data_IF_081130129570
#
_entry.id   IF_081130129570
#
_cell.length_a   1.000
_cell.length_b   1.000
_cell.length_c   1.000
_cell.angle_alpha   90.00
_cell.angle_beta   90.00
_cell.angle_gamma   90.00
#
_symmetry.space_group_name_H-M   'P 1'
#
loop_
_entity.id
_entity.type
_entity.pdbx_description
1 polymer ?
#
# COMPACT_ATOMS: atom_id res chain seq x y z
N UNK A 1 -22.75 -54.07 8.24
CA UNK A 1 -23.06 -53.12 6.96
C UNK A 1 -22.00 -52.65 7.41
N UNK A 2 -20.95 -52.65 6.59
CA UNK A 2 -19.69 -51.71 6.76
C UNK A 2 -20.23 -51.03 5.40
N UNK A 3 -19.72 -49.74 4.96
CA UNK A 3 -19.65 -48.71 4.57
C UNK A 3 -19.09 -47.61 4.84
N UNK A 4 -17.83 -47.03 5.01
CA UNK A 4 -17.30 -46.30 3.67
C UNK A 4 -16.44 -45.25 4.14
N UNK A 5 -15.40 -45.25 4.71
CA UNK A 5 -14.64 -44.28 4.57
C UNK A 5 -14.38 -43.33 3.45
N UNK A 6 -14.41 -42.13 2.97
CA UNK A 6 -14.12 -41.87 2.48
C UNK A 6 -13.39 -40.31 2.46
N UNK A 7 -12.19 -40.44 2.08
CA UNK A 7 -11.35 -39.38 2.29
C UNK A 7 -11.33 -38.34 1.70
N UNK A 8 -11.54 -36.83 2.03
CA UNK A 8 -11.85 -36.00 0.90
C UNK A 8 -10.27 -34.97 1.46
N UNK A 9 -9.06 -35.36 0.98
CA UNK A 9 -7.79 -35.41 0.83
C UNK A 9 -7.67 -34.34 -0.46
N UNK A 10 -6.75 -33.71 -0.67
CA UNK A 10 -6.39 -32.86 -1.95
C UNK A 10 -7.53 -31.72 -2.44
N UNK A 11 -7.12 -30.24 -2.81
CA UNK A 11 -7.16 -29.60 -3.62
C UNK A 11 -6.33 -28.91 -3.42
N UNK A 12 -5.29 -28.62 -2.66
CA UNK A 12 -4.12 -27.75 -2.59
C UNK A 12 -3.65 -27.56 -3.91
N UNK A 13 -4.01 -26.38 -4.53
CA UNK A 13 -3.58 -26.00 -6.13
C UNK A 13 -2.85 -25.20 -5.44
N UNK A 14 -1.80 -25.15 -5.63
CA UNK A 14 -0.63 -24.96 -6.43
C UNK A 14 -0.55 -23.32 -7.25
N UNK A 15 -0.67 -22.75 -6.58
CA UNK A 15 -0.64 -21.29 -7.00
C UNK A 15 0.68 -20.78 -7.47
N UNK A 16 1.67 -21.45 -8.32
CA UNK A 16 2.52 -21.61 -8.95
C UNK A 16 3.06 -21.88 -10.50
N UNK A 17 2.87 -20.79 -11.46
CA UNK A 17 4.12 -19.47 -11.57
C UNK A 17 3.40 -18.55 -13.25
N UNK A 18 2.71 -17.70 -12.51
CA UNK A 18 2.94 -16.73 -13.11
C UNK A 18 2.74 -14.79 -12.90
N UNK A 19 3.92 -14.95 -12.11
CA UNK A 19 4.15 -13.33 -11.18
C UNK A 19 4.98 -12.70 -12.43
N UNK A 20 3.77 -11.48 -12.95
CA UNK A 20 4.41 -10.88 -14.10
C UNK A 20 5.81 -9.55 -13.23
N UNK A 21 5.77 -9.76 -12.29
CA UNK A 21 6.73 -9.13 -11.14
C UNK A 21 7.83 -9.52 -11.85
N UNK A 22 8.98 -8.29 -12.13
CA UNK A 22 10.27 -8.29 -12.65
C UNK A 22 10.70 -6.84 -11.89
N UNK A 23 11.65 -7.44 -10.85
CA UNK A 23 12.61 -6.60 -10.37
C UNK A 23 13.12 -5.46 -11.07
N UNK A 24 14.17 -5.71 -12.05
CA UNK A 24 14.48 -5.18 -13.06
C UNK A 24 13.29 -4.11 -13.87
N UNK A 25 12.33 -4.12 -14.03
CA UNK A 25 11.66 -3.61 -15.15
C UNK A 25 11.32 -2.50 -14.00
N UNK A 26 10.68 -3.25 -13.00
CA UNK A 26 10.22 -1.97 -11.91
C UNK A 26 10.95 -0.88 -11.80
N UNK A 27 12.20 -0.93 -11.40
CA UNK A 27 13.39 -0.48 -11.26
C UNK A 27 13.45 0.19 -12.64
N UNK A 28 13.48 0.08 -13.24
CA UNK A 28 13.33 0.67 -14.85
C UNK A 28 11.94 1.77 -14.77
N UNK A 29 10.79 1.11 -14.54
CA UNK A 29 9.62 1.61 -14.79
C UNK A 29 9.99 3.12 -14.00
N UNK A 30 10.51 2.84 -12.54
CA UNK A 30 10.42 3.91 -11.56
C UNK A 30 11.54 5.17 -12.20
N UNK A 31 12.73 4.73 -12.66
CA UNK A 31 13.49 5.66 -13.53
C UNK A 31 12.71 6.44 -14.57
N UNK A 32 12.30 6.01 -15.47
CA UNK A 32 11.79 5.99 -16.81
C UNK A 32 10.40 7.36 -15.73
N UNK A 33 9.26 6.53 -15.31
CA UNK A 33 8.50 8.10 -14.18
C UNK A 33 9.59 9.09 -14.04
N UNK A 34 9.87 9.28 -13.28
CA UNK A 34 10.96 9.92 -12.63
C UNK A 34 11.57 10.97 -13.77
N UNK A 35 12.51 10.55 -14.59
CA UNK A 35 12.44 11.44 -16.34
C UNK A 35 11.11 11.79 -16.35
N UNK A 36 10.43 11.24 -16.38
CA UNK A 36 9.32 12.57 -17.04
C UNK A 36 8.24 13.39 -16.48
N UNK A 37 8.80 13.35 -15.03
CA UNK A 37 8.32 14.06 -14.16
C UNK A 37 9.30 15.81 -14.06
N UNK A 38 10.60 14.82 -14.62
CA UNK A 38 11.87 16.10 -14.65
C UNK A 38 11.63 17.08 -16.05
N UNK A 39 10.90 16.42 -16.87
CA UNK A 39 10.19 16.88 -18.24
C UNK A 39 9.21 18.17 -17.90
N UNK A 40 8.10 17.73 -16.71
CA UNK A 40 6.87 18.65 -16.16
C UNK A 40 7.71 20.09 -15.20
N UNK A 41 7.59 19.47 -14.34
CA UNK A 41 8.27 20.18 -13.51
C UNK A 41 9.21 20.06 -12.18
N UNK A 42 9.58 18.56 -12.08
CA UNK A 42 10.54 18.80 -11.12
C UNK A 42 12.16 18.86 -11.83
N UNK A 43 12.94 19.23 -10.39
CA UNK A 43 14.69 19.34 -10.72
C UNK A 43 15.42 18.59 -11.24
N UNK A 44 15.97 17.67 -12.28
CA UNK A 44 16.59 16.36 -12.25
C UNK A 44 17.87 16.03 -11.15
N UNK A 45 18.11 16.92 -10.47
CA UNK A 45 19.06 16.98 -9.62
C UNK A 45 18.18 16.66 -7.97
N UNK A 46 16.87 16.14 -8.13
CA UNK A 46 16.36 15.60 -6.89
C UNK A 46 16.39 14.26 -7.19
N UNK A 47 16.63 13.93 -8.24
CA UNK A 47 16.49 12.44 -7.96
C UNK A 47 17.90 12.14 -7.73
N UNK A 48 17.81 11.26 -6.86
CA UNK A 48 19.23 10.31 -6.22
C UNK A 48 19.26 8.71 -6.69
N UNK A 49 20.43 8.71 -7.47
CA UNK A 49 20.53 7.12 -7.78
C UNK A 49 20.87 6.44 -6.51
N UNK A 50 21.13 4.92 -6.38
CA UNK A 50 21.68 4.04 -5.93
C UNK A 50 22.98 4.19 -5.85
N UNK A 51 23.93 3.82 -5.32
CA UNK A 51 24.93 3.81 -5.24
C UNK A 51 25.26 2.61 -6.11
N UNK A 52 26.58 1.78 -6.05
CA UNK A 52 26.99 0.82 -6.83
C UNK A 52 26.87 -0.40 -6.22
N UNK A 53 26.80 -0.31 -4.56
CA UNK A 53 26.25 -1.68 -3.66
C UNK A 53 25.26 -1.36 -3.02
N UNK A 54 24.45 -0.97 -3.86
CA UNK A 54 22.99 -0.10 -3.41
C UNK A 54 22.59 0.55 -1.98
N UNK A 55 21.70 1.36 -1.42
CA UNK A 55 21.65 2.08 -0.30
C UNK A 55 22.09 1.48 0.99
N UNK A 56 22.87 1.99 1.66
CA UNK A 56 23.91 1.83 2.91
C UNK A 56 22.89 1.61 4.61
N UNK A 57 21.67 2.53 4.45
CA UNK A 57 20.42 2.40 5.10
C UNK A 57 19.76 1.74 5.12
N UNK A 58 19.49 1.04 3.91
CA UNK A 58 18.91 -0.14 3.70
C UNK A 58 19.33 -1.24 4.31
N UNK A 59 19.09 -1.49 5.37
CA UNK A 59 19.65 -3.11 5.45
C UNK A 59 18.28 -3.87 5.76
N UNK A 60 19.07 -5.71 5.98
CA UNK A 60 18.07 -6.43 6.10
C UNK A 60 17.30 -6.37 7.81
N UNK A 61 18.05 -6.03 8.34
CA UNK A 61 17.54 -5.13 9.67
C UNK A 61 16.37 -4.43 9.70
N UNK A 62 16.63 -3.74 9.00
CA UNK A 62 15.82 -2.37 8.81
C UNK A 62 14.03 -2.83 8.45
N UNK A 63 14.47 -3.57 7.21
CA UNK A 63 13.23 -4.34 6.92
C UNK A 63 12.90 -5.34 7.50
N UNK A 64 13.13 -6.07 8.00
CA UNK A 64 12.99 -6.97 9.00
C UNK A 64 12.14 -6.60 10.33
N UNK A 65 12.39 -5.57 10.59
CA UNK A 65 11.17 -4.69 11.75
C UNK A 65 10.09 -3.88 10.73
N UNK A 66 10.45 -3.93 9.58
CA UNK A 66 8.74 -3.65 9.15
C UNK A 66 8.28 -4.71 8.94
N UNK A 67 8.80 -6.03 9.04
CA UNK A 67 7.64 -7.34 8.53
C UNK A 67 7.96 -7.87 7.41
N UNK A 68 8.71 -6.97 6.57
CA UNK A 68 8.85 -7.14 4.74
C UNK A 68 9.82 -8.27 4.62
N UNK A 69 9.67 -8.45 3.03
CA UNK A 69 10.06 -9.71 3.01
C UNK A 69 11.67 -9.43 2.00
N UNK A 70 12.40 -10.31 1.91
CA UNK A 70 13.38 -9.89 1.29
C UNK A 70 13.91 -9.51 -0.26
N UNK A 71 12.75 -9.68 -1.05
CA UNK A 71 12.11 -9.19 -2.17
C UNK A 71 11.83 -7.64 -2.06
N UNK A 72 11.20 -7.26 -0.90
CA UNK A 72 10.86 -5.66 -1.15
C UNK A 72 12.26 -5.28 -0.24
N UNK A 73 13.24 -6.00 0.28
CA UNK A 73 14.59 -5.68 0.83
C UNK A 73 15.47 -5.12 -0.64
N UNK A 74 15.51 -6.22 -1.25
CA UNK A 74 16.49 -5.89 -2.57
C UNK A 74 15.67 -4.77 -3.46
N UNK A 75 14.64 -4.82 -3.70
CA UNK A 75 13.76 -3.76 -4.92
C UNK A 75 14.28 -2.20 -3.96
N UNK A 76 14.10 -2.25 -2.71
CA UNK A 76 14.06 -0.82 -2.13
C UNK A 76 16.02 -0.35 -2.46
N UNK A 77 16.04 -1.28 -1.92
CA UNK A 77 17.52 -1.04 -2.14
C UNK A 77 18.46 -0.45 -3.23
N UNK A 78 17.81 -0.74 -4.28
CA UNK A 78 18.40 -0.49 -5.69
C UNK A 78 17.45 0.86 -6.49
N UNK A 79 16.10 1.04 -5.85
CA UNK A 79 15.40 2.03 -6.38
C UNK A 79 16.11 3.12 -6.25
N UNK A 80 15.68 4.29 -7.16
CA UNK A 80 16.13 5.78 -7.06
C UNK A 80 15.07 6.13 -6.19
N UNK A 81 15.77 6.81 -5.69
CA UNK A 81 14.47 8.37 -4.97
C UNK A 81 14.41 9.43 -5.41
N UNK A 82 13.33 10.49 -4.85
CA UNK A 82 12.97 11.60 -5.30
C UNK A 82 13.82 12.21 -3.77
N UNK A 83 14.56 13.20 -3.64
CA UNK A 83 15.06 13.70 -2.55
C UNK A 83 13.85 14.78 -2.46
N UNK A 84 13.35 14.45 -1.36
CA UNK A 84 12.65 15.86 -0.79
C UNK A 84 13.25 17.24 0.36
N UNK A 85 12.50 18.21 0.02
CA UNK A 85 12.76 19.48 0.74
C UNK A 85 11.99 19.65 2.07
N UNK A 86 12.29 20.62 3.14
CA UNK A 86 10.97 20.42 4.45
C UNK A 86 10.70 21.71 3.69
N UNK A 87 10.96 22.43 2.73
CA UNK A 87 10.01 23.76 2.44
C UNK A 87 9.66 23.44 0.67
N UNK A 88 9.89 23.01 -0.04
CA UNK A 88 9.11 22.93 -1.20
C UNK A 88 9.82 21.22 -1.64
N UNK A 89 8.25 20.63 -1.00
CA UNK A 89 7.43 19.00 -1.70
C UNK A 89 7.44 18.62 -2.88
N UNK A 90 8.29 17.82 -3.38
CA UNK A 90 7.56 17.35 -4.89
C UNK A 90 6.71 15.87 -4.64
N UNK A 91 5.35 16.55 -5.03
CA UNK A 91 4.99 15.34 -4.90
C UNK A 91 4.96 14.82 -6.28
N UNK A 92 4.84 13.75 -6.51
CA UNK A 92 5.28 12.19 -7.19
C UNK A 92 3.73 12.24 -7.91
N UNK A 93 2.69 11.95 -7.17
CA UNK A 93 1.37 12.35 -7.60
C UNK A 93 0.29 12.97 -7.18
N UNK A 94 -0.68 13.32 -7.47
CA UNK A 94 -1.69 14.09 -6.83
C UNK A 94 -1.71 13.71 -5.27
N UNK A 95 -1.51 15.06 -4.42
CA UNK A 95 -1.36 14.95 -2.80
C UNK A 95 -0.35 13.97 -2.43
N UNK A 96 0.68 13.54 -3.20
CA UNK A 96 1.29 12.25 -2.67
C UNK A 96 2.65 12.38 -2.89
N UNK A 97 3.61 12.44 -1.87
CA UNK A 97 5.06 12.59 -1.81
C UNK A 97 5.65 11.35 -1.79
N UNK A 98 6.14 11.12 -2.85
CA UNK A 98 6.78 9.94 -3.16
C UNK A 98 7.86 9.11 -1.71
N UNK A 99 7.97 7.67 -1.02
CA UNK A 99 8.93 7.37 -0.03
C UNK A 99 10.20 7.71 -0.63
N UNK A 100 10.94 8.38 0.36
CA UNK A 100 12.58 8.02 -0.19
C UNK A 100 12.97 7.15 0.81
N UNK A 101 12.73 5.67 0.42
CA UNK A 101 13.24 4.65 1.87
C UNK A 101 14.51 4.50 2.51
N UNK A 102 15.39 5.08 1.48
CA UNK A 102 16.81 5.31 2.06
C UNK A 102 16.54 6.35 3.00
N UNK A 103 16.03 7.31 3.40
CA UNK A 103 15.70 8.18 4.04
C UNK A 103 15.04 7.97 5.27
N UNK A 104 13.95 7.41 5.46
CA UNK A 104 12.96 6.32 6.13
C UNK A 104 14.22 4.95 7.03
N UNK A 105 14.40 4.69 6.17
CA UNK A 105 15.57 3.28 6.83
C UNK A 105 16.64 4.08 7.59
N UNK A 106 17.18 5.22 7.26
CA UNK A 106 17.82 6.16 7.86
C UNK A 106 17.55 6.62 8.98
N UNK A 107 15.90 6.93 9.21
CA UNK A 107 15.31 7.59 10.24
C UNK A 107 15.00 5.73 12.10
N UNK A 108 15.46 4.61 11.10
CA UNK A 108 14.82 3.66 11.54
C UNK A 108 15.86 3.47 12.34
N UNK A 109 16.90 3.18 11.70
CA UNK A 109 18.70 2.96 12.12
C UNK A 109 18.53 4.22 13.23
N UNK A 110 18.18 5.22 13.43
CA UNK A 110 18.49 6.15 14.43
C UNK A 110 17.67 6.04 15.45
N UNK A 111 16.64 5.28 15.35
CA UNK A 111 15.84 4.73 16.62
C UNK A 111 14.50 5.35 16.46
N UNK A 112 13.94 5.88 15.30
CA UNK A 112 12.57 5.99 15.07
C UNK A 112 11.59 4.63 14.76
N UNK A 113 10.62 4.33 15.23
CA UNK A 113 9.28 3.33 15.36
C UNK A 113 9.50 3.00 14.01
N UNK A 114 9.63 1.72 13.40
CA UNK A 114 9.25 1.30 12.28
C UNK A 114 7.76 1.23 11.84
N UNK A 115 7.30 0.56 13.41
CA UNK A 115 5.16 0.74 13.22
C UNK A 115 5.49 2.05 12.47
N UNK A 116 5.72 3.27 13.17
CA UNK A 116 4.98 4.77 12.66
C UNK A 116 5.69 4.77 10.97
N UNK A 117 6.51 4.43 10.67
CA UNK A 117 6.80 4.38 9.01
C UNK A 117 5.63 3.39 8.34
N UNK A 118 5.36 2.37 8.74
CA UNK A 118 4.48 1.58 8.10
C UNK A 118 3.07 2.32 8.23
N UNK A 119 2.55 2.78 8.91
CA UNK A 119 1.42 3.78 9.60
C UNK A 119 0.74 5.09 8.17
N UNK A 120 2.70 5.07 7.80
CA UNK A 120 2.28 6.53 6.81
C UNK A 120 2.27 6.42 5.85
N UNK A 121 3.51 4.94 5.48
CA UNK A 121 3.69 4.38 3.87
C UNK A 121 2.36 3.42 3.61
N UNK A 122 1.38 2.55 4.59
CA UNK A 122 1.03 1.44 4.12
C UNK A 122 -0.65 1.96 4.37
N UNK A 123 -0.98 3.15 5.47
CA UNK A 123 -2.04 3.01 5.94
C UNK A 123 -2.65 2.89 7.83
N UNK A 124 -2.93 3.93 8.05
CA UNK A 124 -3.50 3.49 9.70
C UNK A 124 -4.59 2.94 9.67
N UNK A 125 -5.51 3.08 8.95
CA UNK A 125 -6.99 2.15 8.95
C UNK A 125 -6.21 0.76 8.85
N UNK A 126 -5.34 0.19 7.79
CA UNK A 126 -5.45 -1.12 7.87
C UNK A 126 -4.58 -1.65 8.94
N UNK A 127 -3.87 -1.01 9.77
CA UNK A 127 -2.93 -1.29 11.03
C UNK A 127 -3.92 -1.00 12.17
N UNK A 128 -4.47 -0.35 11.71
CA UNK A 128 -6.02 -0.34 13.57
C UNK A 128 -6.93 -1.49 13.51
N UNK A 129 -7.17 -1.64 12.39
CA UNK A 129 -8.35 -3.09 11.92
C UNK A 129 -7.65 -4.21 12.17
N UNK A 130 -6.33 -4.13 11.66
CA UNK A 130 -5.65 -5.76 11.48
C UNK A 130 -3.94 -5.42 11.10
N UNK A 131 -2.88 -5.34 11.70
CA UNK A 131 -1.75 -4.97 11.22
C UNK A 131 -1.10 -6.22 10.59
N UNK A 132 -1.79 -7.42 10.58
CA UNK A 132 -1.53 -8.59 9.28
C UNK A 132 -2.35 -8.39 7.89
N UNK A 133 -3.09 -6.98 8.08
CA UNK A 133 -3.80 -7.61 6.44
C UNK A 133 -3.17 -6.30 5.27
N UNK A 134 -1.46 -6.48 5.43
CA UNK A 134 -0.75 -5.68 4.29
C UNK A 134 0.50 -7.03 4.14
N UNK A 135 0.44 -7.68 3.45
CA UNK A 135 1.40 -9.04 3.38
C UNK A 135 2.53 -8.32 3.25
N UNK A 136 3.43 -9.26 3.79
CA UNK A 136 4.98 -8.85 3.69
C UNK A 136 5.67 -8.62 2.29
N UNK A 137 4.94 -9.06 1.53
CA UNK A 137 5.54 -8.86 -0.60
C UNK A 137 4.91 -7.05 -0.65
N UNK A 138 4.06 -6.63 0.14
CA UNK A 138 3.25 -5.30 -0.09
C UNK A 138 4.08 -4.22 0.44
N UNK A 139 4.92 -3.24 -0.19
CA UNK A 139 5.30 -1.77 0.44
C UNK A 139 4.55 -0.73 -0.19
N UNK A 140 4.59 0.40 0.52
CA UNK A 140 3.92 1.56 0.30
C UNK A 140 5.09 1.79 -0.04
N UNK A 141 4.70 3.36 -1.38
CA UNK A 141 5.24 3.91 -2.59
C UNK A 141 5.76 5.53 -1.86
N UNK A 142 4.66 5.61 -1.42
CA UNK A 142 4.02 7.16 -0.86
C UNK A 142 4.48 7.20 0.68
N UNK A 143 4.88 8.73 1.02
CA UNK A 143 4.87 8.25 3.16
C UNK A 143 4.38 10.09 2.70
N UNK A 144 3.36 9.93 3.26
CA UNK A 144 2.27 11.38 3.30
C UNK A 144 1.41 11.12 4.79
N UNK A 145 0.50 11.68 5.38
CA UNK A 145 -0.19 11.64 6.01
C UNK A 145 -1.09 10.51 6.08
N UNK A 146 -1.84 9.79 7.31
CA UNK A 146 -2.66 8.53 7.39
C UNK A 146 -3.65 8.68 6.62
N UNK A 147 -4.35 10.08 6.32
CA UNK A 147 -5.65 10.57 5.15
C UNK A 147 -5.59 10.33 3.89
N UNK A 148 -4.03 10.20 3.32
CA UNK A 148 -3.50 10.97 2.16
C UNK A 148 -3.45 9.52 1.13
N UNK A 149 -3.82 9.52 0.22
CA UNK A 149 -4.01 8.43 -0.28
C UNK A 149 -2.69 7.53 -0.64
N UNK A 150 -2.39 6.13 -0.66
CA UNK A 150 -1.63 5.23 -0.01
C UNK A 150 -1.58 4.55 -1.62
N UNK A 151 0.19 4.49 -2.24
CA UNK A 151 0.47 3.46 -3.06
C UNK A 151 0.73 2.11 -2.66
N UNK A 152 0.40 0.72 -3.11
CA UNK A 152 1.04 -0.19 -2.62
C UNK A 152 1.52 -1.00 -3.76
N UNK A 153 2.59 -1.33 -3.42
CA UNK A 153 2.95 -2.57 -4.87
C UNK A 153 3.99 -3.67 -3.99
N UNK A 154 2.50 -5.00 -5.03
CA UNK A 154 2.63 -5.82 -4.70
C UNK A 154 4.21 -6.01 -5.62
N UNK A 155 4.86 -7.46 -4.84
CA UNK A 155 6.39 -7.35 -5.29
C UNK A 155 5.99 -9.07 -5.59
N UNK A 156 4.69 -9.61 -5.69
CA UNK A 156 5.09 -10.99 -5.88
C UNK A 156 4.14 -11.15 -7.78
N UNK A 157 3.16 -10.07 -7.65
CA UNK A 157 2.09 -9.87 -8.75
C UNK A 157 2.57 -8.74 -9.69
N UNK A 158 3.46 -7.71 -9.27
CA UNK A 158 3.64 -6.92 -9.95
C UNK A 158 2.76 -5.83 -9.63
N UNK A 159 1.92 -5.71 -9.34
CA UNK A 159 0.53 -4.98 -9.42
C UNK A 159 0.58 -3.57 -8.18
N UNK A 160 0.11 -2.61 -8.84
CA UNK A 160 0.63 -1.48 -7.51
C UNK A 160 -0.98 -0.57 -7.86
N UNK A 161 -1.73 -1.33 -6.18
CA UNK A 161 -2.80 -0.52 -5.48
C UNK A 161 -2.67 0.92 -5.35
N UNK A 162 -4.00 1.47 -5.41
CA UNK A 162 -4.05 2.66 -5.24
C UNK A 162 -5.42 2.91 -4.02
N UNK A 163 -5.37 3.16 -2.93
CA UNK A 163 -5.81 3.13 -1.76
C UNK A 163 -6.50 4.73 -1.63
N UNK A 164 -7.45 4.63 -0.91
CA UNK A 164 -8.01 6.11 -1.06
C UNK A 164 -7.97 7.27 -2.20
N UNK A 165 -7.53 7.00 -2.95
CA UNK A 165 -7.92 7.76 -4.63
C UNK A 165 -9.16 8.62 -4.78
N UNK A 166 -9.19 9.46 -5.57
CA UNK A 166 -10.22 10.52 -5.41
C UNK A 166 -11.40 9.79 -6.07
N UNK A 167 -12.56 9.61 -5.89
CA UNK A 167 -13.36 8.86 -6.04
C UNK A 167 -14.24 9.45 -7.74
N UNK A 168 -13.67 10.42 -7.90
CA UNK A 168 -13.67 11.65 -9.15
C UNK A 168 -12.99 11.38 -10.27
N UNK A 169 -11.67 9.87 -10.22
CA UNK A 169 -11.34 9.10 -11.44
C UNK A 169 -12.24 8.39 -11.69
N UNK A 170 -13.22 8.50 -12.74
CA UNK A 170 -13.91 7.18 -13.75
C UNK A 170 -13.21 6.83 -14.51
N UNK A 171 -13.39 5.54 -14.13
CA UNK A 171 -13.04 4.19 -14.70
C UNK A 171 -13.56 4.34 -16.22
N UNK A 172 -12.35 4.77 -16.80
CA UNK A 172 -12.67 4.56 -18.31
C UNK A 172 -13.49 3.02 -18.64
N UNK A 173 -14.51 2.77 -18.99
CA UNK A 173 -15.32 1.64 -19.04
C UNK A 173 -15.02 0.73 -20.21
N UNK A 174 -14.00 0.90 -20.74
CA UNK A 174 -13.09 0.52 -21.99
C UNK A 174 -11.71 -0.07 -21.92
N UNK A 175 -11.41 0.14 -20.46
CA UNK A 175 -10.63 -0.25 -19.43
C UNK A 175 -10.61 -1.92 -18.74
N UNK A 176 -10.81 -2.48 -19.57
CA UNK A 176 -11.51 -4.06 -18.75
C UNK A 176 -10.19 -3.83 -17.37
N UNK A 177 -10.52 -3.84 -16.21
CA UNK A 177 -9.91 -4.69 -15.49
C UNK A 177 -11.17 -5.35 -14.66
N UNK A 178 -10.97 -6.59 -14.93
CA UNK A 178 -11.51 -7.86 -13.84
C UNK A 178 -11.64 -7.67 -12.68
N UNK A 179 -12.63 -7.02 -11.73
CA UNK A 179 -12.93 -7.74 -10.83
C UNK A 179 -12.03 -7.56 -9.58
N UNK A 180 -12.40 -6.58 -8.61
CA UNK A 180 -12.07 -6.26 -7.45
C UNK A 180 -12.62 -5.25 -7.01
N UNK A 181 -13.26 -5.53 -5.97
CA UNK A 181 -14.11 -4.65 -5.03
C UNK A 181 -14.76 -3.89 -5.52
N UNK A 182 -16.26 -3.76 -5.52
CA UNK A 182 -17.02 -2.61 -5.36
C UNK A 182 -18.24 -2.76 -4.83
N UNK A 183 -17.91 -2.95 -3.46
CA UNK A 183 -19.22 -2.56 -2.61
C UNK A 183 -19.00 -1.53 -1.42
N UNK A 184 -19.71 -0.84 -1.74
CA UNK A 184 -20.37 0.35 -0.93
C UNK A 184 -20.49 1.57 -1.67
N UNK A 185 -21.73 2.16 -2.24
CA UNK A 185 -22.77 3.57 -2.50
C UNK A 185 -23.67 3.14 -3.10
N UNK A 186 -24.46 2.63 -2.07
CA UNK A 186 -26.08 2.91 -2.49
C UNK A 186 -26.73 2.48 -0.94
N UNK A 187 -26.63 3.57 -0.42
CA UNK A 187 -27.86 3.91 0.89
C UNK A 187 -26.96 5.62 1.25
N UNK A 188 -27.74 6.49 0.62
CA UNK A 188 -27.24 7.94 1.24
C UNK A 188 -28.12 8.56 0.05
N UNK A 189 -29.33 8.20 -0.07
CA UNK A 189 -30.83 9.19 -0.66
C UNK A 189 -31.51 8.45 -0.65
N UNK A 190 -32.10 8.90 1.16
CA UNK A 190 -33.16 8.26 1.85
C UNK A 190 -33.41 8.66 3.45
N UNK A 191 -33.53 10.01 3.81
CA UNK A 191 -34.01 9.83 4.89
C UNK A 191 -34.20 11.09 5.54
N UNK A 192 -35.32 11.94 5.03
CA UNK A 192 -35.91 13.12 5.70
C UNK A 192 -36.82 12.18 6.72
N UNK A 193 -36.64 12.01 8.10
CA UNK A 193 -37.65 11.90 8.80
C UNK A 193 -37.26 11.53 9.95
N UNK A 194 -37.34 12.57 11.35
CA UNK A 194 -37.79 12.17 12.42
C UNK A 194 -37.01 11.26 13.36
N UNK A 195 -36.50 11.94 14.59
CA UNK A 195 -35.88 11.44 15.58
C UNK A 195 -36.77 10.72 16.52
N UNK A 196 -36.59 9.60 17.02
CA UNK A 196 -37.08 9.21 18.08
C UNK A 196 -36.25 7.83 18.68
N UNK A 197 -35.29 7.96 20.18
CA UNK A 197 -34.43 7.53 20.53
C UNK A 197 -35.34 6.46 21.20
N UNK A 198 -35.20 5.28 21.26
CA UNK A 198 -35.39 3.88 21.82
C UNK A 198 -34.84 3.51 22.59
N UNK A 199 -35.49 3.94 23.96
CA UNK A 199 -34.64 3.37 25.66
C UNK A 199 -35.27 1.94 25.48
N UNK A 200 -34.28 1.24 25.73
CA UNK A 200 -35.04 -0.01 26.18
C UNK A 200 -35.01 -0.33 27.90
N UNK A 201 -36.50 -1.39 28.09
CA UNK A 201 -36.29 -1.93 29.19
C UNK A 201 -37.03 -1.66 30.54
N UNK A 202 -38.23 -1.71 30.91
CA UNK A 202 -38.74 -2.53 31.69
C UNK A 202 -39.77 -2.30 32.02
N UNK A 203 -40.42 -3.67 32.66
CA UNK A 203 -41.38 -4.28 33.52
C UNK A 203 -42.88 -3.97 33.56
N UNK A 204 -43.65 -5.05 33.67
CA UNK A 204 -45.19 -4.96 33.91
C UNK A 204 -46.11 -4.57 33.71
N UNK A 205 -47.34 -4.67 32.83
CA UNK A 205 -48.26 -6.02 33.51
C UNK A 205 -49.35 -5.36 33.84
N UNK A 206 -50.75 -5.32 33.17
CA UNK A 206 -52.02 -5.29 33.26
C UNK A 206 -51.98 -3.45 33.31
N UNK A 207 -53.39 -3.63 32.56
CA UNK A 207 -54.76 -2.53 32.50
C UNK A 207 -54.55 -0.90 32.71
#
# INVERSE_FOLDING_TARGET
MEGEDDEAEEDEQEYEENSNYSREDTIEAFRDYYKCLTTMYMDPARIEEPPEDGWPEITPATIQALGKTEEVYTLLHELPYIKQDTDHKVHGSPECVWANWNSLANAINKGYPAEDVRFTTETKFIHESNPEEVPPHVIGLADNTSEDPKFLLDTVEGNIYWLHGPDTICRDDDLVCENGYNRRRKLSRDRKGSANVIKGLADTGFL
#
